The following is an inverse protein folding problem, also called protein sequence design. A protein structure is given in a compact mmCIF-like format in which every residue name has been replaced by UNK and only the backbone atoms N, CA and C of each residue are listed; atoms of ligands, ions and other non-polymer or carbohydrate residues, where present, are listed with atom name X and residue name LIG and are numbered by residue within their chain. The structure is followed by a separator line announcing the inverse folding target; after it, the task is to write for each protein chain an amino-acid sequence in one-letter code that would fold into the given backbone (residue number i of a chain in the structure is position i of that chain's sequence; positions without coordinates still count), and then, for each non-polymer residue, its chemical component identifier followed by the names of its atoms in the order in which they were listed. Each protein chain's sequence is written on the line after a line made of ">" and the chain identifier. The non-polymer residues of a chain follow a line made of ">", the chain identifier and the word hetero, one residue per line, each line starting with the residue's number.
data_IF_919146278525
#
_entry.id   IF_919146278525
#
_cell.length_a   1.000
_cell.length_b   1.000
_cell.length_c   1.000
_cell.angle_alpha   90.00
_cell.angle_beta   90.00
_cell.angle_gamma   90.00
#
_symmetry.space_group_name_H-M   'P 1'
#
loop_
_entity.id
_entity.type
_entity.pdbx_description
1 polymer ?
#
# COMPACT_ATOMS: atom_id res chain seq x y z
N UNK A 1 -25.99 -21.17 72.86
CA UNK A 1 -26.19 -20.86 71.71
C UNK A 1 -24.71 -20.14 70.67
N UNK A 2 -24.01 -21.27 69.97
CA UNK A 2 -22.81 -20.22 69.65
C UNK A 2 -22.70 -19.63 68.49
N UNK A 3 -22.37 -18.58 68.03
CA UNK A 3 -22.05 -17.84 66.98
C UNK A 3 -21.59 -17.79 66.05
N UNK A 4 -21.37 -18.76 64.71
CA UNK A 4 -20.99 -18.88 63.40
C UNK A 4 -20.17 -17.85 62.86
N UNK A 5 -18.88 -17.11 62.89
CA UNK A 5 -18.28 -16.28 62.28
C UNK A 5 -17.71 -17.21 61.11
N UNK A 6 -18.39 -16.38 60.01
CA UNK A 6 -18.14 -16.75 58.48
C UNK A 6 -16.89 -15.93 58.11
N UNK A 7 -15.80 -16.68 58.26
CA UNK A 7 -14.69 -15.83 57.71
C UNK A 7 -15.06 -15.46 56.13
N UNK A 8 -15.15 -14.56 55.30
CA UNK A 8 -14.60 -14.48 53.57
C UNK A 8 -13.55 -14.97 53.07
N UNK A 9 -13.17 -15.38 52.74
CA UNK A 9 -11.43 -15.35 52.11
C UNK A 9 -11.79 -14.97 51.05
N UNK A 10 -11.39 -13.26 50.30
CA UNK A 10 -11.39 -12.58 49.25
C UNK A 10 -10.10 -13.46 48.63
N UNK A 11 -10.22 -13.91 47.38
CA UNK A 11 -9.32 -14.49 46.32
C UNK A 11 -8.68 -13.77 45.81
N UNK A 12 -7.73 -12.44 45.81
CA UNK A 12 -7.41 -11.96 45.22
C UNK A 12 -6.80 -12.84 43.59
N UNK A 13 -7.00 -12.38 42.29
CA UNK A 13 -6.91 -13.32 41.28
C UNK A 13 -5.89 -12.07 40.95
N UNK A 14 -4.51 -12.16 40.72
CA UNK A 14 -3.56 -11.35 40.19
C UNK A 14 -3.64 -12.33 38.71
N UNK A 15 -4.12 -11.13 37.66
CA UNK A 15 -3.70 -11.44 36.26
C UNK A 15 -2.37 -11.37 35.80
N UNK A 16 -1.46 -11.87 35.60
CA UNK A 16 -0.12 -11.93 35.19
C UNK A 16 -0.14 -11.53 33.40
N UNK A 17 -0.05 -10.27 33.23
CA UNK A 17 -0.20 -9.91 31.87
C UNK A 17 1.24 -10.19 31.77
N UNK A 18 1.37 -11.35 30.53
CA UNK A 18 2.74 -11.79 30.15
C UNK A 18 3.03 -10.88 28.74
N UNK A 19 3.02 -9.61 29.49
CA UNK A 19 4.13 -9.40 28.25
C UNK A 19 5.24 -9.94 27.31
N UNK A 20 4.86 -10.56 26.03
CA UNK A 20 6.12 -11.28 25.24
C UNK A 20 6.57 -10.07 24.89
N UNK A 21 7.98 -10.03 25.34
CA UNK A 21 9.06 -9.46 24.62
C UNK A 21 9.20 -9.69 23.12
N UNK A 22 8.82 -8.87 22.32
CA UNK A 22 9.32 -9.45 20.96
C UNK A 22 11.11 -9.79 21.01
N UNK A 23 11.81 -10.59 20.56
CA UNK A 23 13.02 -11.38 20.99
C UNK A 23 13.70 -10.51 19.42
N UNK A 24 14.63 -9.72 19.83
CA UNK A 24 15.66 -9.13 18.71
C UNK A 24 16.47 -10.14 17.91
N UNK A 25 16.22 -9.72 16.46
CA UNK A 25 16.92 -10.71 15.28
C UNK A 25 17.76 -10.84 15.81
N UNK A 26 18.55 -12.21 15.59
CA UNK A 26 19.86 -12.44 15.86
C UNK A 26 20.81 -12.00 14.19
N UNK A 27 22.11 -12.42 14.62
CA UNK A 27 22.63 -11.91 13.28
C UNK A 27 24.27 -12.88 13.76
N UNK A 28 24.31 -13.72 12.19
CA UNK A 28 24.03 -13.26 10.93
C UNK A 28 22.50 -14.06 10.84
N UNK A 29 21.78 -13.51 9.80
CA UNK A 29 20.52 -13.56 9.68
C UNK A 29 20.28 -13.98 7.99
N UNK A 30 19.67 -15.06 7.59
CA UNK A 30 19.65 -15.89 6.18
C UNK A 30 18.43 -15.44 5.99
N UNK A 31 17.99 -14.62 5.05
CA UNK A 31 16.76 -14.81 4.61
C UNK A 31 16.66 -15.28 3.26
N UNK A 32 15.48 -15.38 2.89
CA UNK A 32 14.57 -15.34 1.70
C UNK A 32 14.08 -14.23 0.93
N UNK A 33 13.99 -13.76 -0.32
CA UNK A 33 13.88 -12.16 -0.54
C UNK A 33 12.50 -12.87 -1.85
N UNK A 34 11.82 -12.02 -2.29
CA UNK A 34 10.32 -12.23 -2.75
C UNK A 34 10.82 -12.60 -4.05
N UNK A 35 12.02 -12.90 -4.76
CA UNK A 35 12.14 -14.08 -6.03
C UNK A 35 13.19 -14.95 -5.66
N UNK A 36 13.23 -15.65 -4.29
CA UNK A 36 13.76 -16.94 -3.55
C UNK A 36 14.76 -16.66 -3.42
N UNK A 37 15.61 -15.91 -3.66
CA UNK A 37 17.23 -15.92 -3.19
C UNK A 37 17.46 -15.63 -1.90
N UNK A 38 18.89 -16.46 -1.74
CA UNK A 38 19.06 -16.41 -0.21
C UNK A 38 20.07 -15.03 0.08
N UNK A 39 19.83 -14.19 1.07
CA UNK A 39 20.74 -13.44 1.20
C UNK A 39 20.82 -13.55 2.95
N UNK A 40 22.57 -13.39 3.24
CA UNK A 40 22.71 -13.43 4.11
C UNK A 40 23.25 -12.05 4.64
N UNK A 41 22.92 -12.01 6.26
CA UNK A 41 22.86 -10.27 6.66
C UNK A 41 24.18 -10.44 7.82
N UNK A 42 25.25 -10.51 7.55
CA UNK A 42 25.97 -10.64 8.97
C UNK A 42 25.90 -9.99 9.91
N UNK A 43 25.25 -8.53 9.80
CA UNK A 43 24.85 -7.65 11.13
C UNK A 43 23.41 -6.59 10.71
N UNK A 44 22.68 -6.27 11.38
CA UNK A 44 22.13 -5.46 11.71
C UNK A 44 22.22 -4.18 10.58
N UNK A 45 21.28 -3.93 9.88
CA UNK A 45 21.82 -3.19 8.77
C UNK A 45 21.73 -1.41 9.33
N UNK A 46 22.63 -0.89 9.33
CA UNK A 46 22.91 0.68 9.60
C UNK A 46 22.48 1.92 8.79
N UNK A 47 23.21 1.45 7.42
CA UNK A 47 22.77 2.04 6.19
C UNK A 47 22.11 1.90 4.81
N UNK A 48 20.27 2.13 5.17
CA UNK A 48 19.47 1.44 4.29
C UNK A 48 19.14 1.90 2.76
N UNK A 49 19.45 1.76 1.85
CA UNK A 49 18.65 2.60 0.54
C UNK A 49 17.44 1.48 -0.02
N UNK A 50 16.67 2.70 -0.41
CA UNK A 50 15.42 2.12 -1.10
C UNK A 50 15.05 2.74 -2.05
N UNK A 51 14.89 1.79 -3.31
CA UNK A 51 14.42 1.88 -4.72
C UNK A 51 13.21 1.59 -5.34
N UNK A 52 12.29 1.71 -3.87
CA UNK A 52 10.67 1.48 -4.57
C UNK A 52 9.73 2.60 -3.76
N UNK A 53 8.81 2.95 -3.91
CA UNK A 53 8.36 3.81 -3.37
C UNK A 53 7.52 2.82 -1.81
N UNK A 54 7.24 1.93 -2.32
CA UNK A 54 6.97 0.74 -1.18
C UNK A 54 7.92 0.87 0.05
N UNK A 55 8.99 0.67 -0.33
CA UNK A 55 9.81 0.12 1.06
C UNK A 55 10.14 1.66 1.34
N UNK A 56 10.00 2.95 0.57
CA UNK A 56 10.26 4.49 1.22
C UNK A 56 9.14 4.83 2.39
N UNK A 57 8.04 4.39 1.38
CA UNK A 57 7.00 4.71 2.65
C UNK A 57 7.13 3.74 3.81
N UNK A 58 7.13 2.37 4.11
CA UNK A 58 7.25 1.61 4.83
C UNK A 58 8.60 1.86 5.67
N UNK A 59 9.68 2.13 5.07
CA UNK A 59 10.94 2.67 5.86
C UNK A 59 11.03 3.77 6.88
N UNK A 60 9.97 4.66 6.23
CA UNK A 60 10.15 5.99 7.32
C UNK A 60 9.40 5.56 8.26
N UNK A 61 8.32 4.91 8.29
CA UNK A 61 7.75 4.46 9.64
C UNK A 61 8.70 3.40 10.66
N UNK A 62 9.82 2.44 10.02
CA UNK A 62 10.17 1.08 10.61
C UNK A 62 11.33 1.27 11.29
N UNK A 63 12.37 2.24 10.71
CA UNK A 63 13.42 2.40 11.19
C UNK A 63 13.93 3.59 11.50
N UNK A 64 14.60 3.98 12.55
CA UNK A 64 15.73 5.97 12.57
C UNK A 64 15.49 6.40 11.21
N UNK A 65 15.53 7.71 10.75
CA UNK A 65 16.01 8.54 9.88
C UNK A 65 17.34 8.13 9.50
N UNK A 66 18.05 8.04 10.57
CA UNK A 66 19.79 8.12 10.59
C UNK A 66 20.49 6.79 10.08
N UNK A 67 19.67 5.77 10.00
CA UNK A 67 19.91 4.55 9.10
C UNK A 67 19.39 4.60 7.36
N UNK A 68 18.91 5.26 7.63
CA UNK A 68 18.30 6.02 5.51
C UNK A 68 19.08 6.45 5.11
N UNK A 69 19.91 6.02 3.74
CA UNK A 69 20.88 6.36 3.39
C UNK A 69 20.25 6.95 1.80
N UNK A 70 19.08 6.50 1.32
CA UNK A 70 18.76 6.80 0.06
C UNK A 70 17.76 6.53 0.10
N UNK A 71 16.07 7.42 -0.71
CA UNK A 71 15.03 7.32 -0.86
C UNK A 71 14.98 7.27 -2.68
N UNK A 72 13.84 6.93 -3.31
CA UNK A 72 13.63 7.33 -4.62
C UNK A 72 13.29 8.80 -4.96
N UNK A 73 13.25 9.26 -6.04
CA UNK A 73 12.84 10.53 -6.47
C UNK A 73 11.19 10.63 -6.50
N UNK A 74 10.97 9.38 -6.34
CA UNK A 74 9.58 9.47 -5.85
C UNK A 74 8.76 10.01 -4.11
N UNK A 75 9.92 9.29 -3.54
CA UNK A 75 9.06 9.59 -2.14
C UNK A 75 9.15 11.04 -1.90
N UNK A 76 9.75 12.31 -2.21
CA UNK A 76 9.76 13.26 -2.35
C UNK A 76 8.27 14.23 -3.05
N UNK A 77 7.54 13.33 -4.34
CA UNK A 77 6.64 13.63 -5.33
C UNK A 77 5.10 13.39 -4.49
N UNK A 78 4.54 14.74 -4.05
CA UNK A 78 3.61 14.57 -3.14
C UNK A 78 2.29 14.16 -4.46
N UNK A 79 2.26 14.11 -5.03
CA UNK A 79 1.29 13.21 -6.70
C UNK A 79 1.24 11.87 -6.07
N UNK A 80 2.40 11.12 -5.73
CA UNK A 80 2.63 10.04 -6.00
C UNK A 80 3.23 9.28 -4.27
N UNK A 81 3.20 10.18 -3.56
CA UNK A 81 4.17 9.88 -2.29
C UNK A 81 3.14 9.86 -0.83
N UNK A 82 2.99 9.20 -0.11
CA UNK A 82 2.57 9.38 1.04
C UNK A 82 2.90 10.22 2.22
N UNK A 83 4.18 10.09 1.99
CA UNK A 83 5.13 10.76 2.96
C UNK A 83 6.25 11.58 2.83
N UNK A 84 5.98 12.23 1.66
CA UNK A 84 6.64 13.55 0.81
C UNK A 84 7.19 14.79 1.25
N UNK A 85 6.02 15.29 2.18
CA UNK A 85 5.73 16.22 3.43
C UNK A 85 6.87 16.08 4.87
N UNK A 86 7.46 14.82 5.11
CA UNK A 86 7.33 14.11 6.17
C UNK A 86 9.03 13.55 5.70
N UNK A 87 9.99 13.72 4.70
CA UNK A 87 11.24 13.31 4.97
C UNK A 87 12.36 13.82 4.95
N UNK A 88 13.07 13.13 5.87
CA UNK A 88 14.58 13.69 6.56
C UNK A 88 15.33 14.83 5.58
N UNK A 89 15.63 16.08 6.17
CA UNK A 89 16.04 17.33 4.99
C UNK A 89 17.06 16.93 4.30
N UNK A 90 17.71 16.00 4.74
CA UNK A 90 19.23 15.68 4.12
C UNK A 90 19.38 14.33 3.44
N UNK A 91 18.26 13.87 3.14
CA UNK A 91 18.08 12.49 2.01
C UNK A 91 18.69 12.31 1.20
N UNK A 92 19.40 11.45 0.30
CA UNK A 92 19.94 11.65 -0.61
C UNK A 92 18.61 10.62 -1.57
N UNK A 93 17.95 11.96 -2.65
CA UNK A 93 16.58 11.13 -3.50
C UNK A 93 17.21 10.92 -4.69
N UNK A 94 17.36 8.99 -4.93
CA UNK A 94 17.63 8.66 -6.11
C UNK A 94 16.88 7.71 -7.43
N UNK A 95 17.04 7.50 -8.62
CA UNK A 95 16.95 6.62 -9.69
C UNK A 95 17.63 5.55 -9.15
N UNK A 96 17.07 4.02 -10.04
CA UNK A 96 17.93 3.14 -9.51
C UNK A 96 19.51 3.17 -10.37
N UNK A 97 20.24 3.59 -9.80
CA UNK A 97 21.70 4.26 -10.17
C UNK A 97 22.49 3.62 -9.63
N UNK A 98 23.22 2.60 -10.20
CA UNK A 98 24.47 1.58 -9.72
C UNK A 98 25.33 2.43 -9.08
N UNK A 99 26.19 3.57 -10.07
CA UNK A 99 26.81 4.18 -9.46
C UNK A 99 26.65 4.90 -8.20
N UNK A 100 26.04 5.43 -8.33
CA UNK A 100 25.50 6.76 -7.30
C UNK A 100 25.17 5.59 -6.12
N UNK A 101 24.43 4.31 -5.71
CA UNK A 101 24.65 3.36 -5.17
C UNK A 101 26.16 2.76 -4.27
N UNK A 102 26.85 2.34 -5.32
CA UNK A 102 27.99 1.91 -5.54
C UNK A 102 29.10 3.23 -4.74
N UNK A 103 28.58 4.50 -4.89
CA UNK A 103 29.41 5.64 -4.16
C UNK A 103 28.68 6.11 -2.76
N UNK A 104 27.19 5.58 -2.38
CA UNK A 104 26.59 5.59 -0.77
C UNK A 104 27.00 3.93 -0.12
N UNK A 105 27.50 3.09 -0.81
CA UNK A 105 27.65 2.06 -0.12
C UNK A 105 27.13 1.38 1.07
N UNK A 106 25.92 0.88 0.78
CA UNK A 106 24.97 0.75 1.66
C UNK A 106 25.19 -0.59 2.72
N UNK A 107 24.78 -0.94 3.67
CA UNK A 107 24.31 -2.02 4.28
C UNK A 107 23.26 -2.85 3.58
N UNK A 108 22.00 -2.60 3.31
CA UNK A 108 21.19 -2.92 2.17
C UNK A 108 20.56 -1.94 1.67
N UNK A 109 20.65 -2.96 0.28
CA UNK A 109 19.35 -2.05 -0.59
C UNK A 109 18.11 -2.98 -0.79
N UNK A 110 17.10 -2.08 -0.47
CA UNK A 110 15.74 -3.17 -0.66
C UNK A 110 15.68 -2.53 -2.39
N UNK A 111 15.02 -3.10 -3.08
CA UNK A 111 14.68 -2.79 -4.41
C UNK A 111 13.11 -3.85 -4.70
N UNK A 112 12.90 -3.47 -5.78
CA UNK A 112 11.40 -4.08 -6.54
C UNK A 112 11.88 -6.14 -7.08
N UNK A 113 11.02 -6.76 -6.85
CA UNK A 113 11.07 -8.31 -7.67
C UNK A 113 11.47 -8.05 -9.54
N UNK A 114 10.35 -6.62 -9.59
CA UNK A 114 10.85 -6.51 -11.09
C UNK A 114 12.03 -5.38 -11.87
N UNK A 115 12.69 -5.28 -10.67
CA UNK A 115 13.84 -4.70 -11.23
C UNK A 115 14.86 -4.98 -11.82
N UNK A 116 15.49 -4.05 -12.78
CA UNK A 116 16.68 -4.41 -13.72
C UNK A 116 17.49 -5.82 -12.86
N UNK A 117 17.65 -6.95 -13.46
CA UNK A 117 18.11 -7.85 -13.26
C UNK A 117 19.82 -7.72 -13.46
N UNK A 118 20.27 -7.16 -14.17
CA UNK A 118 21.35 -6.68 -14.52
C UNK A 118 21.77 -5.60 -13.61
N UNK A 119 21.27 -4.78 -13.26
CA UNK A 119 21.63 -3.60 -12.12
C UNK A 119 21.51 -4.32 -10.71
N UNK A 120 20.54 -4.97 -10.35
CA UNK A 120 20.86 -5.99 -8.83
C UNK A 120 21.86 -6.91 -9.28
N UNK A 121 22.90 -7.64 -9.91
CA UNK A 121 23.51 -7.81 -10.05
C UNK A 121 25.14 -7.24 -9.98
N UNK A 122 25.07 -6.11 -10.79
CA UNK A 122 26.05 -5.38 -10.97
C UNK A 122 26.43 -4.81 -9.08
N UNK A 123 25.15 -4.66 -8.16
CA UNK A 123 25.09 -4.34 -6.67
C UNK A 123 25.59 -5.37 -6.16
N UNK A 124 25.45 -6.70 -6.12
CA UNK A 124 25.76 -7.74 -5.61
C UNK A 124 27.24 -8.22 -5.51
N UNK A 125 27.60 -7.72 -7.26
CA UNK A 125 29.32 -8.32 -7.92
C UNK A 125 30.03 -6.85 -6.85
N UNK A 126 29.27 -5.69 -6.59
CA UNK A 126 30.25 -4.63 -5.79
C UNK A 126 29.89 -5.23 -3.94
N UNK A 127 29.46 -6.27 -3.46
CA UNK A 127 29.06 -7.27 -2.23
C UNK A 127 28.34 -6.21 -1.71
N UNK A 128 27.25 -5.06 -2.38
CA UNK A 128 26.49 -4.52 -1.24
C UNK A 128 24.96 -5.39 -1.16
N UNK A 129 24.28 -5.94 -0.28
CA UNK A 129 23.20 -6.59 -0.13
C UNK A 129 22.58 -6.36 -0.73
N UNK A 130 21.82 -6.75 -1.57
CA UNK A 130 20.35 -6.47 -2.28
C UNK A 130 18.95 -7.54 -2.28
N UNK A 131 17.76 -7.00 -0.80
CA UNK A 131 16.56 -7.55 -0.78
C UNK A 131 15.80 -7.24 -2.02
N UNK A 132 15.34 -8.42 -3.01
CA UNK A 132 14.31 -7.59 -3.47
C UNK A 132 12.53 -8.47 -2.82
N UNK A 133 12.34 -6.90 -2.58
CA UNK A 133 11.07 -7.01 -2.05
C UNK A 133 9.52 -7.97 -3.16
N UNK A 134 8.77 -8.72 -2.47
CA UNK A 134 7.57 -9.03 -3.18
C UNK A 134 6.54 -7.73 -3.13
N UNK A 135 5.91 -7.93 -4.42
CA UNK A 135 5.07 -6.48 -4.58
C UNK A 135 3.46 -7.45 -4.37
N UNK A 136 2.89 -7.40 -2.88
CA UNK A 136 1.70 -8.14 -2.79
C UNK A 136 0.72 -6.84 -2.87
N UNK A 137 -0.42 -7.78 -3.47
CA UNK A 137 -1.60 -6.51 -3.93
C UNK A 137 -3.05 -6.91 -3.08
N UNK A 138 -2.59 -8.20 -1.60
CA UNK A 138 -4.05 -7.57 -0.74
C UNK A 138 -3.04 -7.12 0.60
N UNK A 139 -4.24 -6.50 1.18
CA UNK A 139 -3.86 -5.56 2.69
C UNK A 139 -3.26 -6.78 3.61
N UNK A 140 -3.40 -8.07 3.45
CA UNK A 140 -2.46 -8.74 4.09
C UNK A 140 -1.60 -9.54 3.61
N UNK A 141 -1.40 -9.58 2.39
CA UNK A 141 0.00 -9.42 1.72
C UNK A 141 1.10 -8.22 2.13
N UNK A 142 0.63 -7.43 2.20
CA UNK A 142 1.44 -5.85 2.97
C UNK A 142 1.61 -5.89 3.68
N UNK A 143 0.67 -6.63 5.06
CA UNK A 143 0.98 -6.34 6.27
C UNK A 143 1.89 -7.61 6.56
N UNK A 144 2.21 -8.77 5.69
CA UNK A 144 3.16 -9.57 5.80
C UNK A 144 4.91 -9.42 5.44
N UNK A 145 4.51 -8.48 4.21
CA UNK A 145 5.87 -8.11 3.99
C UNK A 145 6.11 -6.89 4.84
N UNK A 146 5.40 -5.76 5.23
CA UNK A 146 5.79 -5.23 6.09
C UNK A 146 6.66 -5.44 7.50
N UNK A 147 6.23 -7.15 8.02
CA UNK A 147 6.55 -7.80 9.03
C UNK A 147 8.15 -8.42 8.67
N UNK A 148 7.85 -9.35 7.59
CA UNK A 148 9.07 -9.28 7.36
C UNK A 148 10.25 -8.21 7.41
N UNK A 149 9.97 -7.21 6.56
CA UNK A 149 10.91 -6.25 6.87
C UNK A 149 11.47 -5.95 7.85
N UNK A 150 10.29 -5.86 8.87
CA UNK A 150 10.57 -5.38 10.41
C UNK A 150 11.84 -6.43 11.19
N UNK A 151 11.42 -8.08 10.55
CA UNK A 151 12.38 -8.83 11.40
C UNK A 151 13.89 -8.79 10.86
N UNK A 152 13.63 -8.90 9.48
CA UNK A 152 15.21 -7.96 8.90
C UNK A 152 16.08 -7.15 9.35
N UNK A 153 15.10 -6.28 9.80
CA UNK A 153 16.05 -4.83 10.14
C UNK A 153 15.98 -4.53 11.92
N UNK A 154 15.28 -5.57 12.16
CA UNK A 154 15.36 -5.49 14.03
C UNK A 154 14.44 -4.82 14.39
N UNK A 155 13.29 -4.26 13.60
CA UNK A 155 12.53 -3.57 14.20
C UNK A 155 11.03 -3.96 14.62
N UNK A 156 10.76 -4.87 14.72
CA UNK A 156 9.98 -6.02 15.01
C UNK A 156 8.35 -5.47 15.87
N UNK A 157 8.67 -4.18 16.60
CA UNK A 157 7.93 -3.75 17.24
C UNK A 157 7.13 -2.68 16.71
N UNK A 158 8.20 -2.25 15.55
CA UNK A 158 7.56 -0.94 15.07
C UNK A 158 6.75 -1.21 13.56
N UNK A 159 7.06 -3.17 13.13
CA UNK A 159 6.48 -3.02 12.20
C UNK A 159 4.97 -4.19 12.95
N UNK A 160 5.00 -4.39 13.90
CA UNK A 160 3.48 -4.84 14.69
C UNK A 160 2.51 -3.35 14.76
N UNK A 161 2.99 -2.02 15.44
CA UNK A 161 2.02 -1.31 15.39
C UNK A 161 2.06 -0.97 14.08
N UNK A 162 2.44 -0.39 13.07
CA UNK A 162 2.19 -0.42 11.63
C UNK A 162 1.05 -1.15 11.40
N UNK A 163 1.16 -2.34 11.48
CA UNK A 163 0.13 -3.53 11.10
C UNK A 163 -1.17 -3.25 12.33
N UNK A 164 -1.47 -3.14 12.57
CA UNK A 164 -1.84 -2.82 14.02
C UNK A 164 -2.73 -1.18 14.11
N UNK A 165 -2.17 -0.07 13.45
CA UNK A 165 -2.74 0.58 12.93
C UNK A 165 -3.36 0.60 11.81
N UNK A 166 -2.90 0.08 10.42
CA UNK A 166 -4.04 -0.73 9.40
C UNK A 166 -4.93 -1.41 9.63
N UNK A 167 -5.16 -2.40 10.85
CA UNK A 167 -6.10 -2.95 11.20
C UNK A 167 -7.38 -2.30 12.22
N UNK A 168 -6.63 -1.63 12.74
CA UNK A 168 -7.35 -0.53 13.72
C UNK A 168 -8.12 0.54 12.74
N UNK A 169 -7.49 1.23 11.77
CA UNK A 169 -8.24 2.10 10.48
C UNK A 169 -9.43 1.22 9.85
N UNK A 170 -9.44 0.29 9.23
CA UNK A 170 -10.40 -0.71 9.08
C UNK A 170 -11.79 -0.99 9.39
N UNK A 171 -10.86 -1.57 10.84
CA UNK A 171 -12.21 -1.50 12.16
C UNK A 171 -13.35 -0.16 12.73
N UNK A 172 -12.19 0.85 12.82
CA UNK A 172 -12.76 2.23 12.53
C UNK A 172 -14.05 2.72 11.46
N UNK A 173 -13.60 1.87 10.03
CA UNK A 173 -14.92 2.01 8.79
C UNK A 173 -15.55 0.91 8.82
N UNK A 174 -15.49 -0.22 9.72
CA UNK A 174 -16.01 -1.63 9.62
C UNK A 174 -17.87 -1.14 9.46
N UNK A 175 -18.55 0.12 10.22
CA UNK A 175 -19.94 0.56 9.98
C UNK A 175 -20.22 0.88 8.98
N UNK A 176 -19.07 1.71 8.29
CA UNK A 176 -19.86 2.61 6.71
C UNK A 176 -19.31 1.46 5.82
N UNK A 177 -18.69 0.74 5.91
CA UNK A 177 -18.15 -0.46 5.11
C UNK A 177 -19.43 -1.01 4.20
N UNK A 178 -20.19 -1.69 5.80
CA UNK A 178 -20.84 -2.75 5.76
C UNK A 178 -22.39 -1.99 5.16
N UNK A 179 -22.93 -0.59 5.35
CA UNK A 179 -23.42 0.15 4.91
C UNK A 179 -23.48 0.47 3.47
N UNK A 180 -22.30 0.72 3.02
CA UNK A 180 -21.37 0.64 1.02
C UNK A 180 -22.15 -0.96 0.80
N UNK A 181 -21.85 -2.03 1.62
CA UNK A 181 -21.96 -3.47 0.66
C UNK A 181 -23.18 -3.75 0.63
N UNK A 182 -24.19 -2.90 1.82
CA UNK A 182 -25.71 -3.67 1.69
C UNK A 182 -26.40 -2.58 -0.13
N UNK A 183 -25.52 -2.09 -0.31
CA UNK A 183 -26.27 -1.65 -1.44
C UNK A 183 -26.04 -1.81 -2.90
N UNK A 184 -24.55 -2.91 -2.40
CA UNK A 184 -24.37 -3.93 -3.79
C UNK A 184 -23.92 -2.89 -4.70
N UNK A 185 -23.20 -1.89 -4.32
CA UNK A 185 -22.62 -0.95 -5.94
C UNK A 185 -21.92 -1.32 -6.52
N UNK A 186 -22.19 -0.91 -8.12
CA UNK A 186 -20.58 -1.77 -8.87
C UNK A 186 -19.82 -0.54 -9.28
N UNK A 187 -18.76 -0.75 -8.94
CA UNK A 187 -17.99 0.43 -9.27
C UNK A 187 -16.65 0.01 -10.48
N UNK A 188 -16.45 0.96 -11.17
CA UNK A 188 -15.65 0.85 -12.20
C UNK A 188 -14.70 2.45 -11.88
N UNK A 189 -12.98 1.67 -12.44
CA UNK A 189 -12.13 2.72 -12.58
C UNK A 189 -12.19 2.87 -14.00
N UNK A 190 -11.42 3.97 -14.38
CA UNK A 190 -11.25 4.25 -16.05
C UNK A 190 -10.29 5.26 -16.16
N UNK A 191 -9.26 4.71 -16.78
CA UNK A 191 -7.75 5.90 -16.63
C UNK A 191 -7.74 6.52 -18.14
N UNK A 192 -6.53 7.66 -18.19
CA UNK A 192 -6.66 8.20 -19.49
C UNK A 192 -5.62 7.37 -20.31
N UNK A 193 -5.26 5.75 -20.39
CA UNK A 193 -4.77 4.81 -20.97
C UNK A 193 -5.93 3.94 -21.71
N UNK A 194 -7.04 4.31 -21.47
CA UNK A 194 -8.27 3.66 -21.80
C UNK A 194 -8.25 1.68 -20.98
N UNK A 195 -7.88 2.04 -19.99
CA UNK A 195 -8.12 0.54 -18.75
C UNK A 195 -8.67 1.16 -17.57
N UNK A 196 -8.80 -0.08 -17.08
CA UNK A 196 -9.00 -0.42 -15.42
C UNK A 196 -8.60 -1.12 -14.93
N UNK A 197 -8.36 -1.07 -13.38
CA UNK A 197 -7.72 -2.06 -12.60
C UNK A 197 -9.02 -3.27 -12.45
N UNK A 198 -8.16 -4.83 -12.56
CA UNK A 198 -8.87 -5.86 -12.24
C UNK A 198 -8.63 -6.50 -11.49
N UNK A 199 -8.48 -7.92 -11.38
CA UNK A 199 -7.89 -8.76 -10.45
C UNK A 199 -6.60 -8.89 -10.20
N UNK A 200 -5.91 -8.93 -9.07
CA UNK A 200 -4.60 -9.35 -8.89
C UNK A 200 -4.23 -7.79 -8.81
N UNK A 201 -4.82 -6.73 -8.36
CA UNK A 201 -4.07 -5.11 -8.65
C UNK A 201 -4.77 -4.66 -6.65
N UNK A 202 -4.14 -3.76 -6.27
CA UNK A 202 -4.12 -3.05 -5.25
C UNK A 202 -5.66 -2.11 -5.15
N UNK A 203 -5.70 -1.67 -6.38
CA UNK A 203 -7.37 -1.13 -6.80
C UNK A 203 -8.32 -2.21 -6.49
N UNK A 204 -8.49 -3.30 -6.90
CA UNK A 204 -9.30 -4.63 -6.80
C UNK A 204 -9.28 -4.46 -5.40
N UNK A 205 -8.52 -4.75 -4.51
CA UNK A 205 -8.24 -4.74 -3.10
C UNK A 205 -9.02 -3.45 -2.35
N UNK A 206 -9.20 -2.75 -2.70
CA UNK A 206 -9.32 -1.37 -2.21
C UNK A 206 -11.13 -1.33 -2.19
N UNK A 207 -10.91 -1.36 -3.40
CA UNK A 207 -13.02 -1.38 -3.64
C UNK A 207 -13.29 -2.41 -3.03
N UNK A 208 -12.87 -3.92 -3.05
CA UNK A 208 -13.44 -4.64 -2.51
C UNK A 208 -13.80 -4.32 -0.94
N UNK A 209 -12.07 -4.10 -0.13
CA UNK A 209 -12.12 -3.59 1.17
C UNK A 209 -13.59 -2.43 1.13
N UNK A 210 -13.58 -1.47 0.40
CA UNK A 210 -14.77 -0.62 0.85
C UNK A 210 -15.92 -1.09 0.53
N UNK A 211 -16.51 -2.20 0.63
CA UNK A 211 -17.39 -3.02 0.17
C UNK A 211 -17.99 -2.87 -1.06
N UNK A 212 -17.16 -2.30 -2.04
CA UNK A 212 -17.92 -2.19 -3.87
C UNK A 212 -17.32 -3.48 -4.18
N UNK A 213 -18.21 -3.52 -5.50
CA UNK A 213 -18.38 -4.62 -6.03
C UNK A 213 -17.12 -3.77 -7.77
N UNK A 214 -16.33 -4.62 -7.63
CA UNK A 214 -15.43 -4.05 -8.90
C UNK A 214 -15.43 -4.65 -10.35
N UNK A 215 -16.44 -3.99 -11.11
CA UNK A 215 -17.04 -4.79 -12.52
C UNK A 215 -15.46 -4.99 -13.42
N UNK A 216 -14.52 -4.32 -12.99
CA UNK A 216 -12.98 -4.70 -13.75
C UNK A 216 -12.62 -6.40 -13.97
N UNK A 217 -13.18 -6.56 -12.31
CA UNK A 217 -12.92 -7.84 -12.23
C UNK A 217 -13.44 -9.02 -12.34
N UNK A 218 -14.55 -8.99 -13.65
CA UNK A 218 -14.97 -9.53 -13.83
C UNK A 218 -15.32 -9.95 -15.51
N UNK A 219 -14.11 -9.06 -16.02
CA UNK A 219 -13.90 -8.81 -17.23
C UNK A 219 -12.24 -9.53 -17.82
N UNK A 220 -12.01 -9.26 -19.06
CA UNK A 220 -10.78 -10.47 -19.44
C UNK A 220 -9.62 -9.42 -18.58
N UNK A 221 -8.78 -10.27 -18.11
CA UNK A 221 -7.19 -9.37 -17.27
C UNK A 221 -6.35 -9.53 -18.14
N UNK A 222 -5.59 -8.56 -18.77
CA UNK A 222 -4.06 -8.81 -19.42
C UNK A 222 -3.06 -8.61 -18.27
N UNK A 223 -1.78 -7.85 -18.91
CA UNK A 223 -0.31 -7.78 -18.15
C UNK A 223 -1.30 -6.80 -16.79
N UNK A 224 -0.23 -7.16 -15.57
CA UNK A 224 -0.40 -6.31 -14.18
C UNK A 224 -1.68 -6.13 -14.08
N UNK A 225 -2.66 -6.90 -14.36
CA UNK A 225 -4.17 -7.21 -13.84
C UNK A 225 -4.92 -6.05 -14.47
N UNK A 226 -4.26 -5.18 -15.66
CA UNK A 226 -5.27 -4.04 -16.41
C UNK A 226 -6.17 -4.96 -16.98
N UNK A 227 -7.24 -4.38 -17.20
CA UNK A 227 -8.31 -4.48 -18.05
C UNK A 227 -8.48 -3.62 -19.34
N UNK A 228 -8.12 -3.55 -20.94
CA UNK A 228 -8.58 -2.84 -21.53
C UNK A 228 -10.87 -2.56 -21.68
N UNK A 229 -10.37 -1.25 -21.82
CA UNK A 229 -11.87 -0.82 -21.79
C UNK A 229 -11.91 0.18 -22.90
N UNK A 230 -13.05 -0.72 -23.50
CA UNK A 230 -14.02 0.01 -25.22
C UNK A 230 -15.06 1.13 -24.23
N UNK A 231 -16.15 1.70 -25.01
CA UNK A 231 -17.00 2.54 -24.30
C UNK A 231 -18.17 1.54 -24.23
N UNK A 232 -18.10 0.74 -25.45
CA UNK A 232 -19.16 -0.28 -25.52
C UNK A 232 -19.28 -1.11 -23.85
N UNK A 233 -17.90 -1.36 -23.30
CA UNK A 233 -17.62 -1.94 -22.61
C UNK A 233 -18.05 -1.27 -21.24
N UNK A 234 -17.80 0.11 -21.12
CA UNK A 234 -18.71 0.69 -20.01
C UNK A 234 -20.13 0.98 -19.92
N UNK A 235 -20.59 1.00 -21.12
CA UNK A 235 -22.42 0.96 -21.18
C UNK A 235 -22.88 -0.69 -20.76
N UNK A 236 -22.08 -1.42 -21.48
CA UNK A 236 -22.44 -3.01 -20.95
C UNK A 236 -22.01 -3.19 -19.39
N UNK A 237 -21.41 -3.05 -18.91
CA UNK A 237 -21.35 -2.57 -17.40
C UNK A 237 -22.06 -1.90 -16.87
N UNK A 238 -22.75 -0.62 -17.23
CA UNK A 238 -23.08 0.63 -16.26
C UNK A 238 -22.95 0.12 -14.91
N UNK A 239 -21.86 1.12 -14.58
CA UNK A 239 -21.12 1.09 -13.23
C UNK A 239 -22.07 2.06 -12.03
N UNK A 240 -22.52 1.96 -11.09
CA UNK A 240 -22.96 3.29 -10.10
C UNK A 240 -22.02 3.89 -9.68
N UNK A 241 -20.89 3.57 -9.98
CA UNK A 241 -19.84 4.64 -9.35
C UNK A 241 -18.67 4.43 -10.56
N UNK A 242 -18.21 5.85 -10.74
CA UNK A 242 -17.00 6.15 -11.78
C UNK A 242 -15.66 6.80 -11.13
N UNK A 243 -14.70 6.05 -11.11
CA UNK A 243 -13.85 6.34 -10.51
C UNK A 243 -12.82 6.95 -11.39
N UNK A 244 -11.97 8.26 -11.50
CA UNK A 244 -11.04 8.51 -12.56
C UNK A 244 -9.74 9.09 -11.92
N UNK A 245 -8.60 9.29 -12.53
CA UNK A 245 -7.71 9.90 -11.92
C UNK A 245 -7.69 11.39 -11.34
N UNK A 246 -7.43 11.49 -9.98
CA UNK A 246 -7.25 12.92 -9.40
C UNK A 246 -5.85 13.75 -9.91
N UNK A 247 -4.66 13.01 -10.94
CA UNK A 247 -3.97 13.60 -11.20
C UNK A 247 -3.22 12.56 -12.90
N UNK A 248 -2.61 13.64 -13.29
CA UNK A 248 -1.90 13.17 -14.66
C UNK A 248 -0.43 13.91 -14.73
N UNK A 249 0.21 12.78 -15.37
CA UNK A 249 1.47 12.92 -15.62
C UNK A 249 2.02 13.84 -16.43
N UNK A 250 3.10 15.27 -15.74
CA UNK A 250 3.47 15.79 -16.56
C UNK A 250 1.89 17.02 -17.22
N UNK A 251 1.07 16.83 -16.81
CA UNK A 251 -0.49 17.75 -16.97
C UNK A 251 -1.49 18.14 -16.19
N UNK A 252 -0.78 19.64 -15.75
CA UNK A 252 -2.06 19.87 -14.47
C UNK A 252 -3.13 20.35 -14.41
N UNK A 253 -3.74 20.71 -16.01
CA UNK A 253 -5.30 20.55 -15.87
C UNK A 253 -5.89 19.26 -16.42
N UNK A 254 -4.71 18.18 -16.51
CA UNK A 254 -5.21 16.51 -17.44
C UNK A 254 -5.90 15.78 -16.47
N UNK A 255 -6.29 15.86 -15.25
CA UNK A 255 -7.19 15.24 -14.38
C UNK A 255 -8.79 15.67 -15.02
N UNK A 256 -8.59 17.22 -14.80
CA UNK A 256 -10.20 17.89 -15.00
C UNK A 256 -10.63 17.78 -16.42
N UNK A 257 -9.60 17.95 -17.14
CA UNK A 257 -10.02 18.04 -18.82
C UNK A 257 -10.34 16.26 -19.24
N UNK A 258 -9.64 15.39 -18.48
CA UNK A 258 -10.12 13.60 -18.89
C UNK A 258 -11.35 13.42 -18.54
N UNK A 259 -11.63 13.94 -16.51
CA UNK A 259 -13.29 13.87 -16.26
C UNK A 259 -14.16 14.60 -17.15
N UNK A 260 -14.26 15.89 -17.57
CA UNK A 260 -14.65 16.82 -18.76
C UNK A 260 -15.30 16.01 -19.79
N UNK A 261 -13.89 15.43 -20.18
CA UNK A 261 -14.65 14.67 -21.84
C UNK A 261 -15.12 13.43 -21.52
N UNK A 262 -15.33 12.46 -20.14
CA UNK A 262 -15.75 11.71 -19.53
C UNK A 262 -17.26 11.88 -19.78
N UNK A 263 -17.42 13.02 -18.80
CA UNK A 263 -19.00 13.39 -18.62
C UNK A 263 -19.66 13.90 -20.05
N UNK A 264 -18.82 14.48 -20.97
CA UNK A 264 -19.64 15.02 -22.12
C UNK A 264 -19.79 14.39 -23.45
N UNK A 265 -19.57 13.01 -22.98
CA UNK A 265 -18.72 11.56 -23.56
C UNK A 265 -20.52 11.72 -24.30
N UNK A 266 -20.78 11.57 -25.80
CA UNK A 266 -22.27 11.29 -25.78
C UNK A 266 -22.43 9.22 -25.84
N UNK A 267 -21.64 8.83 -25.88
CA UNK A 267 -21.55 7.73 -25.79
C UNK A 267 -21.62 7.06 -24.47
N UNK A 268 -21.27 7.81 -23.81
CA UNK A 268 -21.52 7.12 -22.17
C UNK A 268 -22.57 8.20 -20.93
N UNK A 269 -23.06 8.67 -21.73
CA UNK A 269 -24.54 9.47 -21.47
C UNK A 269 -25.82 8.58 -20.87
N UNK A 270 -25.47 7.49 -20.99
CA UNK A 270 -26.42 6.33 -20.44
C UNK A 270 -26.09 6.10 -19.24
N UNK A 271 -24.87 5.60 -18.79
CA UNK A 271 -24.15 5.19 -17.71
C UNK A 271 -24.51 6.04 -16.37
N UNK A 272 -24.90 4.64 -15.41
CA UNK A 272 -25.59 5.19 -14.18
C UNK A 272 -24.62 6.23 -13.92
N UNK A 273 -23.45 5.80 -13.37
CA UNK A 273 -22.52 6.59 -12.48
C UNK A 273 -22.03 7.88 -13.02
N UNK A 274 -22.64 8.49 -14.82
CA UNK A 274 -22.92 9.43 -15.20
C UNK A 274 -24.09 10.49 -14.86
N UNK A 275 -25.36 9.65 -15.23
CA UNK A 275 -26.63 10.11 -14.70
C UNK A 275 -26.89 10.66 -13.57
N UNK A 276 -26.01 10.16 -12.03
CA UNK A 276 -26.57 10.39 -10.79
C UNK A 276 -25.07 11.40 -10.57
N UNK A 277 -24.12 11.57 -11.38
CA UNK A 277 -23.43 12.21 -11.05
C UNK A 277 -22.24 11.90 -9.74
N UNK A 278 -22.19 10.27 -10.17
CA UNK A 278 -21.44 9.38 -9.05
C UNK A 278 -19.90 9.17 -9.57
N UNK A 279 -19.18 10.39 -10.05
CA UNK A 279 -17.92 10.19 -10.65
C UNK A 279 -16.93 11.16 -9.44
N UNK A 280 -15.94 10.29 -8.85
CA UNK A 280 -15.12 10.63 -8.45
C UNK A 280 -13.76 10.91 -8.66
N UNK A 281 -12.49 11.78 -8.69
CA UNK A 281 -11.45 11.68 -8.80
C UNK A 281 -10.46 11.12 -7.77
N UNK A 282 -9.42 10.36 -7.77
CA UNK A 282 -8.78 10.08 -6.84
C UNK A 282 -7.29 10.32 -7.03
N UNK A 283 -6.96 10.91 -5.54
CA UNK A 283 -5.88 10.99 -5.86
C UNK A 283 -4.99 9.57 -5.73
N UNK A 284 -3.68 10.51 -7.01
CA UNK A 284 -2.70 8.82 -7.22
C UNK A 284 -1.73 8.19 -6.27
N UNK A 285 -1.40 9.13 -5.21
CA UNK A 285 -0.58 8.73 -4.03
C UNK A 285 -1.66 7.65 -3.46
N UNK A 286 -2.81 7.66 -3.60
CA UNK A 286 -3.88 6.91 -3.03
C UNK A 286 -4.33 5.55 -3.96
N UNK A 287 -4.92 5.61 -5.35
CA UNK A 287 -4.86 4.68 -6.07
C UNK A 287 -3.94 3.78 -6.56
N UNK A 288 -2.63 4.65 -6.61
CA UNK A 288 -1.12 3.71 -6.21
C UNK A 288 -0.78 2.98 -5.42
N UNK A 289 -1.44 3.26 -4.15
CA UNK A 289 -1.42 2.81 -3.15
C UNK A 289 -0.75 1.65 -2.59
N UNK A 290 0.28 0.80 -2.60
CA UNK A 290 0.80 -0.51 -2.43
C UNK A 290 1.53 -0.56 -0.64
N UNK A 291 1.53 0.39 -0.25
CA UNK A 291 2.38 0.26 1.26
C UNK A 291 1.04 0.19 2.36
N UNK A 292 1.53 0.42 3.94
CA UNK A 292 0.33 0.78 4.67
C UNK A 292 -0.90 1.50 4.45
N UNK A 293 -0.86 2.78 3.50
CA UNK A 293 -1.43 3.56 2.93
C UNK A 293 -2.31 2.98 2.17
N UNK A 294 -2.33 1.88 1.75
CA UNK A 294 -3.43 0.93 1.00
C UNK A 294 -4.90 1.32 2.24
N UNK A 295 -4.38 1.44 3.75
CA UNK A 295 -5.89 1.87 4.24
C UNK A 295 -6.70 2.82 4.09
N UNK A 296 -5.28 4.07 4.06
CA UNK A 296 -6.15 5.38 3.71
C UNK A 296 -6.54 5.64 2.65
N UNK A 297 -6.42 4.71 1.36
CA UNK A 297 -7.19 4.79 -0.16
C UNK A 297 -8.63 4.14 0.45
N UNK A 298 -8.43 2.84 0.81
CA UNK A 298 -10.13 2.31 1.70
C UNK A 298 -10.83 3.14 1.89
N UNK A 299 -10.31 3.95 3.08
CA UNK A 299 -10.68 5.64 4.44
C UNK A 299 -11.39 6.44 3.05
N UNK A 300 -10.70 7.04 2.44
CA UNK A 300 -10.66 7.57 0.70
C UNK A 300 -11.99 7.25 0.18
N UNK A 301 -12.11 6.20 0.13
CA UNK A 301 -13.28 5.79 -1.12
C UNK A 301 -14.55 5.47 0.38
N UNK A 302 -14.33 5.11 1.14
CA UNK A 302 -15.65 5.01 2.02
C UNK A 302 -15.66 6.40 1.98
N UNK A 303 -15.55 7.02 2.56
CA UNK A 303 -16.04 8.35 2.61
C UNK A 303 -16.57 9.34 1.66
N UNK A 304 -15.97 9.34 0.29
CA UNK A 304 -16.25 10.00 -0.77
C UNK A 304 -18.01 9.08 -1.36
N UNK A 305 -17.94 7.65 -1.20
CA UNK A 305 -19.10 7.04 -1.55
C UNK A 305 -20.40 6.96 -0.40
N UNK A 306 -19.90 7.48 1.01
CA UNK A 306 -20.83 7.85 2.15
C UNK A 306 -21.52 9.14 1.87
N UNK A 307 -20.71 10.20 1.38
CA UNK A 307 -21.01 11.62 1.37
C UNK A 307 -21.43 11.79 0.20
N UNK A 308 -21.83 10.72 -1.27
CA UNK A 308 -22.37 11.04 -2.04
C UNK A 308 -24.30 10.02 -1.97
N UNK A 309 -25.08 10.87 -2.23
CA UNK A 309 -26.56 11.02 -1.63
C UNK A 309 -27.21 9.89 -2.84
#
# INVERSE_FOLDING_TARGET
>A
MPSIIIRMLAFIMLASVTISATAATQYPLTVIDGMGNTLVLNKKPQKISSLTLFTDEVLEQLVDNSRLASMTFLASDVNYSNIADRLPKDITLLDFNVEALVGIYPDLVFAANWSEADKVAQLRDAGIPVYLVDTPTSIAGIQQEILKLAALLDAQKNGEEIVANMDRRLSDLAPHIAAIQSRGLVALDYNTWGSASGVGTTWNEILEQAGLVNAAASLDVGDYGQVSLSKETIVAVNPDLLFLPGWVYGDPAGAETFKQSVIADPALTDVSAIQNSAIFQVPEKLAGSYSQYIVEAVAYIVNAVSAAK
#
